data_IF_349810261588
#
_entry.id   IF_349810261588
#
_cell.length_a   1.000
_cell.length_b   1.000
_cell.length_c   1.000
_cell.angle_alpha   90.00
_cell.angle_beta   90.00
_cell.angle_gamma   90.00
#
_symmetry.space_group_name_H-M   'P 1'
#
loop_
_entity.id
_entity.type
_entity.pdbx_description
1 polymer ?
#
# COMPACT_ATOMS: atom_id res chain seq x y z
N UNK A 1 7.85 -22.44 11.58
CA UNK A 1 7.98 -21.29 11.75
C UNK A 1 6.66 -20.87 10.69
N UNK A 2 5.84 -20.03 11.27
CA UNK A 2 4.65 -19.92 10.85
C UNK A 2 4.71 -18.81 9.47
N UNK A 3 4.69 -18.50 8.19
CA UNK A 3 4.90 -18.00 6.96
C UNK A 3 4.24 -16.88 7.35
N UNK A 4 4.46 -15.77 7.15
CA UNK A 4 3.71 -14.08 7.55
C UNK A 4 3.16 -13.77 5.93
N UNK A 5 1.44 -13.57 6.84
CA UNK A 5 0.59 -13.55 5.36
C UNK A 5 0.98 -12.28 4.85
N UNK A 6 0.65 -12.23 3.57
CA UNK A 6 0.90 -10.99 2.75
C UNK A 6 -0.29 -10.69 1.70
N UNK A 7 -0.69 -9.58 1.91
CA UNK A 7 -1.94 -8.70 1.25
C UNK A 7 -1.91 -8.09 0.39
N UNK A 8 -2.25 -7.81 -0.72
CA UNK A 8 -2.62 -6.38 -1.37
C UNK A 8 -3.79 -5.88 -1.39
N UNK A 9 -3.35 -4.30 -1.20
CA UNK A 9 -5.12 -3.90 -1.34
C UNK A 9 -4.76 -2.71 -2.20
N UNK A 10 -5.87 -3.19 -3.06
CA UNK A 10 -6.38 -1.91 -4.51
C UNK A 10 -7.79 -0.85 -3.67
N UNK A 11 -6.94 0.14 -3.89
CA UNK A 11 -7.32 1.54 -3.23
C UNK A 11 -7.94 2.45 -4.70
N UNK A 12 -9.46 2.44 -4.92
CA UNK A 12 -9.93 3.39 -5.58
C UNK A 12 -10.75 4.24 -5.56
N UNK A 13 -11.13 5.20 -6.25
CA UNK A 13 -12.07 6.81 -5.86
C UNK A 13 -13.74 6.37 -5.63
N UNK A 14 -13.74 7.18 -3.81
CA UNK A 14 -14.98 6.81 -3.23
C UNK A 14 -14.68 6.96 -2.25
N UNK A 15 -15.66 7.65 -1.58
CA UNK A 15 -15.79 8.26 0.04
C UNK A 15 -15.33 7.33 0.73
N UNK A 16 -15.51 6.26 1.11
CA UNK A 16 -14.88 4.92 1.26
C UNK A 16 -13.47 4.75 1.96
N UNK A 17 -12.87 5.53 0.94
CA UNK A 17 -10.97 5.70 1.12
C UNK A 17 -10.51 6.42 2.69
N UNK A 18 -11.23 6.70 3.09
CA UNK A 18 -10.89 7.18 4.54
C UNK A 18 -11.15 5.99 5.41
N UNK A 19 -11.92 4.88 5.00
CA UNK A 19 -12.10 3.79 6.04
C UNK A 19 -10.90 2.81 6.20
N UNK A 20 -10.49 2.75 4.35
CA UNK A 20 -9.69 2.15 4.08
C UNK A 20 -8.07 2.02 4.94
N UNK A 21 -8.05 3.47 5.59
CA UNK A 21 -6.59 3.49 6.15
C UNK A 21 -7.00 2.72 7.58
N UNK A 22 -8.16 2.66 8.12
CA UNK A 22 -8.52 1.41 9.39
C UNK A 22 -8.04 0.35 9.10
N UNK A 23 -8.33 -0.33 7.95
CA UNK A 23 -8.08 -1.32 7.25
C UNK A 23 -6.95 -1.73 7.57
N UNK A 24 -6.25 -1.56 6.74
CA UNK A 24 -4.42 -1.15 6.77
C UNK A 24 -4.03 -1.49 8.11
N UNK A 25 -4.22 -0.60 9.17
CA UNK A 25 -3.78 -0.19 10.51
C UNK A 25 -4.11 -1.65 11.09
N UNK A 26 -5.46 -2.52 11.26
CA UNK A 26 -5.89 -3.57 11.86
C UNK A 26 -4.86 -4.50 11.22
N UNK A 27 -5.06 -4.63 9.42
CA UNK A 27 -4.03 -5.71 9.11
C UNK A 27 -2.37 -6.08 9.70
N UNK A 28 -2.03 -4.83 9.38
CA UNK A 28 -0.50 -4.28 10.25
C UNK A 28 -0.41 -4.87 11.48
N UNK A 29 -1.30 -4.77 12.19
CA UNK A 29 -1.23 -5.32 13.95
C UNK A 29 -1.90 -6.25 14.19
N UNK A 30 -2.34 -7.36 13.18
CA UNK A 30 -2.16 -8.31 12.87
C UNK A 30 -0.96 -9.08 12.21
N UNK A 31 0.15 -8.75 12.37
CA UNK A 31 1.42 -9.36 11.52
C UNK A 31 1.02 -9.56 10.21
N UNK A 32 0.65 -8.81 9.20
CA UNK A 32 0.19 -9.10 8.26
C UNK A 32 0.93 -8.01 7.41
N UNK A 33 1.88 -8.44 6.30
CA UNK A 33 2.78 -7.63 5.42
C UNK A 33 1.64 -6.76 4.57
N UNK A 34 1.19 -5.35 4.49
CA UNK A 34 0.60 -5.43 3.52
C UNK A 34 1.27 -4.36 2.62
N UNK A 35 0.98 -4.69 1.29
CA UNK A 35 1.25 -3.61 -0.01
C UNK A 35 0.03 -2.60 -0.82
N UNK A 36 0.35 -1.65 -0.60
CA UNK A 36 -1.25 -0.76 -1.24
C UNK A 36 -0.87 -0.33 -2.67
N UNK A 37 -1.98 -0.47 -3.39
CA UNK A 37 -1.87 0.06 -4.84
C UNK A 37 -3.12 1.32 -5.26
N UNK A 38 -2.88 2.35 -5.37
CA UNK A 38 -3.69 3.33 -5.50
C UNK A 38 -4.18 4.02 -6.91
N UNK A 39 -5.88 3.84 -7.87
CA UNK A 39 -5.85 4.78 -8.67
C UNK A 39 -5.26 5.94 -8.58
N UNK A 40 -5.54 6.62 -9.47
CA UNK A 40 -5.34 8.51 -9.73
C UNK A 40 -6.80 9.29 -8.67
N UNK A 41 -7.79 8.46 -8.98
CA UNK A 41 -9.10 8.82 -8.54
C UNK A 41 -9.23 8.95 -7.37
N UNK A 42 -8.18 7.80 -6.27
CA UNK A 42 -8.01 7.43 -5.10
C UNK A 42 -7.37 8.51 -4.17
N UNK A 43 -6.17 9.09 -5.43
CA UNK A 43 -5.25 9.82 -4.81
C UNK A 43 -5.63 11.78 -4.78
N UNK A 44 -7.28 11.81 -5.16
CA UNK A 44 -7.71 12.86 -5.15
C UNK A 44 -8.45 13.27 -3.80
N UNK A 45 -8.69 12.03 -3.14
CA UNK A 45 -9.27 11.97 -1.67
C UNK A 45 -8.30 11.64 -0.44
N UNK A 46 -7.27 11.26 -0.68
CA UNK A 46 -6.25 10.94 0.51
C UNK A 46 -4.99 10.69 -0.55
N UNK A 47 -4.05 11.20 0.14
CA UNK A 47 -1.89 11.35 -0.52
C UNK A 47 -2.00 9.73 -0.22
N UNK A 48 -1.13 9.04 -1.45
CA UNK A 48 -0.46 7.88 -1.13
C UNK A 48 0.40 7.56 0.48
N UNK A 49 0.99 9.35 0.80
CA UNK A 49 1.62 8.93 1.99
C UNK A 49 1.22 8.71 3.66
N UNK A 50 -0.69 8.87 3.34
CA UNK A 50 -1.17 8.34 4.51
C UNK A 50 -1.30 6.39 4.61
N UNK A 51 -1.48 6.06 3.50
CA UNK A 51 -1.12 4.87 3.26
C UNK A 51 0.29 4.14 3.52
N UNK A 52 0.94 4.74 2.91
CA UNK A 52 2.54 4.57 3.08
C UNK A 52 2.83 4.35 4.84
N UNK A 53 2.61 5.42 5.23
CA UNK A 53 3.08 5.84 6.59
C UNK A 53 2.04 4.07 7.74
N UNK A 54 0.79 4.03 7.30
CA UNK A 54 0.04 2.84 8.09
C UNK A 54 1.11 1.21 7.61
N UNK A 55 0.94 1.63 5.97
CA UNK A 55 1.37 0.15 5.15
C UNK A 55 2.61 -0.16 5.64
N UNK A 56 3.42 0.62 5.82
CA UNK A 56 5.20 0.52 6.13
C UNK A 56 5.78 0.18 4.95
N UNK A 57 5.05 0.58 4.00
CA UNK A 57 5.61 -0.07 2.49
C UNK A 57 5.64 0.79 1.57
N UNK A 58 6.35 0.91 0.28
CA UNK A 58 6.36 2.01 -0.93
C UNK A 58 4.25 1.66 -1.26
N UNK A 59 3.59 2.82 -1.35
CA UNK A 59 2.45 2.45 -2.50
C UNK A 59 2.57 3.40 -3.88
N UNK A 60 2.03 2.16 -4.90
CA UNK A 60 2.23 2.13 -6.07
C UNK A 60 0.76 2.74 -6.67
N UNK A 61 1.02 4.29 -7.42
CA UNK A 61 -0.30 4.96 -7.54
C UNK A 61 -0.03 5.10 -9.25
N UNK A 62 1.17 4.87 -9.74
CA UNK A 62 1.57 4.80 -11.39
C UNK A 62 2.62 4.07 -11.89
N UNK A 63 1.92 3.26 -12.81
CA UNK A 63 3.00 1.96 -13.41
C UNK A 63 4.41 2.67 -14.13
N UNK A 64 4.35 4.00 -14.25
CA UNK A 64 5.83 3.95 -15.06
C UNK A 64 6.15 5.14 -14.19
N UNK A 65 6.24 5.17 -12.92
CA UNK A 65 7.09 6.63 -11.74
C UNK A 65 8.13 5.20 -11.49
N UNK A 66 8.76 6.13 -11.57
CA UNK A 66 10.35 5.31 -11.38
C UNK A 66 10.38 4.77 -9.79
N UNK A 67 10.43 3.70 -9.58
CA UNK A 67 10.89 3.07 -8.40
C UNK A 67 11.85 3.82 -7.41
N UNK A 68 11.40 4.89 -6.52
CA UNK A 68 12.18 5.70 -5.36
C UNK A 68 13.57 4.67 -4.52
N UNK A 69 13.01 3.64 -4.31
CA UNK A 69 13.43 2.49 -3.23
C UNK A 69 13.63 1.42 -3.91
N UNK A 70 14.00 0.68 -5.02
CA UNK A 70 14.11 -0.98 -5.11
C UNK A 70 15.60 -0.77 -5.19
N UNK A 71 16.75 -1.35 -4.05
CA UNK A 71 17.43 -1.82 -4.34
C UNK A 71 17.43 -3.33 -5.21
N UNK A 72 17.88 -2.63 -6.91
CA UNK A 72 18.15 -3.84 -7.51
C UNK A 72 18.62 -5.27 -7.46
N UNK A 73 17.57 -5.58 -6.54
CA UNK A 73 17.70 -7.32 -6.11
C UNK A 73 18.05 -8.22 -7.67
N UNK A 74 19.33 -8.53 -7.74
CA UNK A 74 20.00 -8.92 -9.02
C UNK A 74 19.64 -10.31 -8.52
N UNK A 75 18.79 -10.73 -9.70
CA UNK A 75 18.70 -11.93 -9.40
C UNK A 75 19.51 -12.68 -10.30
N UNK A 76 20.17 -13.46 -9.91
CA UNK A 76 21.68 -14.57 -10.24
C UNK A 76 20.56 -15.68 -10.38
#
# INVERSE_FOLDING_TARGET
MEQQKTVVVGVSGGVAVYKVLDVISRLRKADIDVHVIMTKAATEFVTPLSFQSLSQNMVIHNMFEEPRAWEIQHIS
#
